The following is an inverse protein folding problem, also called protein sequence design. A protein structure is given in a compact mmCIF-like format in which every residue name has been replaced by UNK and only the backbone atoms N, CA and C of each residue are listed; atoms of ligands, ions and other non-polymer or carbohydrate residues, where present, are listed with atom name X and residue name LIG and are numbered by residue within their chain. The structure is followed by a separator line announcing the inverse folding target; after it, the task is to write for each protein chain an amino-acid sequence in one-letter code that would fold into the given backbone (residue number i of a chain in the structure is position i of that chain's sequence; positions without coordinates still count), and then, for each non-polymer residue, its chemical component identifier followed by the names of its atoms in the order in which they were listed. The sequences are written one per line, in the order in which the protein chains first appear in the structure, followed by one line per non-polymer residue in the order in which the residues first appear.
data_IF_104969907384
#
_entry.id   IF_104969907384
#
_cell.length_a   1.000
_cell.length_b   1.000
_cell.length_c   1.000
_cell.angle_alpha   90.00
_cell.angle_beta   90.00
_cell.angle_gamma   90.00
#
_symmetry.space_group_name_H-M   'P 1'
#
loop_
_entity.id
_entity.type
_entity.pdbx_description
1 polymer ?
#
# COMPACT_ATOMS: atom_id res chain seq x y z
N UNK A 1 18.40 4.22 -10.36
CA UNK A 1 18.29 4.02 -12.06
C UNK A 1 17.36 4.60 -12.65
N UNK A 2 17.88 5.28 -14.02
CA UNK A 2 17.12 6.36 -14.51
C UNK A 2 15.91 6.14 -15.01
N UNK A 3 15.17 4.84 -15.66
CA UNK A 3 15.02 4.16 -15.89
C UNK A 3 14.55 2.64 -16.00
N UNK A 4 13.53 2.13 -15.65
CA UNK A 4 13.32 0.56 -15.73
C UNK A 4 12.05 -0.06 -16.55
N UNK A 5 11.43 -1.20 -16.38
CA UNK A 5 9.80 -1.62 -16.81
C UNK A 5 9.24 -1.46 -15.27
N UNK A 6 9.77 -2.17 -14.28
CA UNK A 6 9.38 -2.23 -13.18
C UNK A 6 10.20 -2.43 -12.13
N UNK A 7 10.18 -1.73 -10.96
CA UNK A 7 11.32 -1.94 -9.71
C UNK A 7 10.87 -3.69 -8.98
N UNK A 8 9.92 -3.79 -9.09
CA UNK A 8 9.65 -5.14 -8.59
C UNK A 8 10.24 -6.05 -9.49
N UNK A 9 9.42 -6.27 -10.84
CA UNK A 9 10.09 -6.65 -11.85
C UNK A 9 11.53 -7.36 -12.01
N UNK A 10 12.06 -5.90 -12.04
CA UNK A 10 13.93 -6.29 -12.04
C UNK A 10 14.11 -6.69 -10.54
N UNK A 11 14.07 -6.22 -9.55
CA UNK A 11 14.21 -7.21 -8.37
C UNK A 11 13.95 -8.59 -8.36
N UNK A 12 12.59 -9.43 -8.63
CA UNK A 12 12.14 -10.64 -9.46
C UNK A 12 13.53 -11.57 -9.94
N UNK A 13 13.53 -10.99 -11.13
CA UNK A 13 14.63 -11.03 -11.68
C UNK A 13 16.12 -11.44 -11.24
N UNK A 14 16.58 -10.40 -10.90
CA UNK A 14 17.78 -10.28 -10.17
C UNK A 14 17.70 -10.86 -8.84
N UNK A 15 16.84 -11.46 -8.37
CA UNK A 15 17.28 -12.32 -7.06
C UNK A 15 18.53 -13.15 -6.05
N UNK A 16 18.88 -13.78 -7.18
CA UNK A 16 19.98 -14.28 -6.72
C UNK A 16 21.41 -13.60 -7.07
N UNK A 17 21.46 -12.84 -7.71
CA UNK A 17 22.49 -11.67 -7.99
C UNK A 17 22.78 -10.54 -7.08
N UNK A 18 21.70 -10.57 -6.06
CA UNK A 18 21.26 -9.34 -5.41
C UNK A 18 21.46 -9.58 -3.34
N UNK A 19 22.04 -9.04 -2.98
CA UNK A 19 22.19 -9.40 -1.51
C UNK A 19 21.03 -9.59 -1.08
N UNK A 20 20.69 -10.17 0.35
CA UNK A 20 19.68 -10.35 1.40
C UNK A 20 18.79 -9.44 1.30
N UNK A 21 19.17 -7.95 1.85
CA UNK A 21 17.96 -7.10 1.65
C UNK A 21 19.02 -5.80 0.80
N UNK A 22 17.98 -5.62 -0.47
CA UNK A 22 18.39 -4.67 -1.42
C UNK A 22 17.22 -3.86 -1.87
N UNK A 23 17.52 -2.54 -1.72
CA UNK A 23 16.47 -1.61 -2.51
C UNK A 23 16.85 -1.12 -3.99
N UNK A 24 15.33 -1.38 -4.95
CA UNK A 24 15.87 -0.79 -5.88
C UNK A 24 14.89 0.35 -6.07
N UNK A 25 15.50 1.46 -6.62
CA UNK A 25 14.98 2.48 -7.01
C UNK A 25 15.13 3.03 -8.71
N UNK A 26 14.31 3.55 -8.85
CA UNK A 26 14.40 4.47 -9.85
C UNK A 26 13.22 5.93 -10.18
N UNK A 27 13.87 6.51 -11.29
CA UNK A 27 13.00 7.83 -11.44
C UNK A 27 12.25 7.76 -12.28
N UNK A 28 11.89 6.97 -13.07
CA UNK A 28 10.86 6.34 -14.11
C UNK A 28 10.83 4.85 -14.31
N UNK A 29 9.40 4.32 -14.06
CA UNK A 29 8.90 2.95 -14.59
C UNK A 29 7.83 3.27 -15.77
N UNK A 30 8.37 2.06 -16.74
CA UNK A 30 7.98 2.49 -18.50
C UNK A 30 6.30 1.66 -18.32
N UNK A 31 6.42 0.46 -17.07
CA UNK A 31 5.21 -0.67 -17.16
C UNK A 31 4.87 -0.54 -15.73
N UNK A 32 4.63 0.21 -14.61
CA UNK A 32 4.52 0.37 -13.15
C UNK A 32 3.65 -0.04 -13.29
N UNK A 33 3.52 -1.06 -12.15
CA UNK A 33 2.86 -1.53 -11.56
C UNK A 33 1.88 -1.61 -10.68
N UNK A 34 0.34 -1.88 -10.56
CA UNK A 34 -0.52 -1.79 -9.14
C UNK A 34 -1.05 -2.74 -8.85
N UNK A 35 -1.85 -3.52 -8.22
CA UNK A 35 -2.62 -4.47 -7.61
C UNK A 35 -3.33 -4.85 -8.86
N UNK A 36 -3.68 -6.04 -8.88
CA UNK A 36 -3.80 -7.37 -10.12
C UNK A 36 -3.94 -6.64 -11.40
N UNK A 37 -4.47 -5.83 -12.19
CA UNK A 37 -4.57 -5.01 -13.40
C UNK A 37 -4.24 -3.87 -13.61
N UNK A 38 -4.20 -3.15 -12.32
CA UNK A 38 -3.96 -1.56 -12.26
C UNK A 38 -2.81 -1.13 -12.42
N UNK A 39 -2.25 -0.04 -12.68
CA UNK A 39 -1.01 0.63 -13.56
C UNK A 39 -0.54 1.41 -12.26
N UNK A 40 0.66 2.13 -12.03
CA UNK A 40 1.38 3.02 -11.63
C UNK A 40 1.82 3.94 -12.40
N UNK A 41 1.32 5.48 -12.47
CA UNK A 41 1.48 5.94 -13.53
C UNK A 41 2.18 7.23 -12.35
N UNK A 42 3.32 7.22 -13.15
CA UNK A 42 4.14 8.38 -12.43
C UNK A 42 4.80 9.75 -13.29
N UNK A 43 4.98 10.70 -13.23
CA UNK A 43 5.84 11.59 -13.72
C UNK A 43 7.36 11.57 -13.74
N UNK A 44 8.05 11.22 -14.69
CA UNK A 44 10.02 10.94 -14.22
C UNK A 44 10.27 12.12 -13.35
N UNK A 45 11.49 11.54 -12.23
CA UNK A 45 11.60 12.06 -11.21
C UNK A 45 10.89 13.04 -10.27
N UNK A 46 9.46 12.68 -9.89
CA UNK A 46 8.91 13.68 -9.05
C UNK A 46 8.82 12.66 -7.80
N UNK A 47 8.25 11.77 -7.96
CA UNK A 47 7.70 10.62 -7.52
C UNK A 47 8.92 9.27 -6.85
N UNK A 48 8.51 8.97 -5.41
CA UNK A 48 9.57 7.80 -5.35
C UNK A 48 8.57 6.42 -5.58
N UNK A 49 9.80 5.88 -6.43
CA UNK A 49 9.43 4.64 -7.19
C UNK A 49 10.72 3.63 -6.58
N UNK A 50 10.08 2.89 -5.89
CA UNK A 50 11.10 1.55 -5.19
C UNK A 50 10.40 0.40 -4.75
N UNK A 51 11.63 -0.12 -4.59
CA UNK A 51 11.05 -1.84 -4.52
C UNK A 51 12.01 -2.13 -3.28
N UNK A 52 11.52 -3.28 -2.11
CA UNK A 52 12.56 -3.91 -1.34
C UNK A 52 12.34 -4.74 -1.13
N UNK A 53 13.67 -5.95 -1.45
CA UNK A 53 13.83 -7.43 -1.33
C UNK A 53 14.13 -8.08 0.38
N UNK A 54 13.29 -8.71 0.93
CA UNK A 54 13.48 -9.18 1.73
C UNK A 54 13.11 -10.54 2.02
N UNK A 55 13.98 -11.29 3.25
CA UNK A 55 13.72 -12.94 3.26
C UNK A 55 13.35 -13.36 4.43
N UNK A 56 11.97 -12.67 4.83
CA UNK A 56 11.31 -13.03 6.13
C UNK A 56 11.24 -14.75 6.39
N UNK A 57 12.35 -15.37 7.30
CA UNK A 57 12.56 -16.64 7.55
C UNK A 57 11.57 -17.28 8.29
N UNK A 58 10.98 -15.85 9.52
CA UNK A 58 10.19 -16.33 10.49
C UNK A 58 8.56 -15.96 10.45
N UNK A 59 8.04 -15.62 9.11
CA UNK A 59 7.21 -15.68 8.82
C UNK A 59 6.43 -16.47 7.57
N UNK A 60 5.15 -17.20 8.61
CA UNK A 60 4.57 -18.40 7.75
C UNK A 60 3.69 -18.16 6.68
N UNK A 61 3.47 -19.01 5.66
CA UNK A 61 2.93 -18.36 4.44
C UNK A 61 1.94 -17.60 4.19
N UNK A 62 0.57 -18.23 5.44
CA UNK A 62 -0.60 -17.68 6.07
C UNK A 62 -0.84 -16.44 6.42
N UNK A 63 0.14 -16.24 7.24
CA UNK A 63 0.62 -14.93 7.90
C UNK A 63 1.17 -14.17 6.78
N UNK A 64 1.37 -13.87 5.39
CA UNK A 64 2.00 -12.95 4.91
C UNK A 64 1.38 -11.29 4.82
N UNK A 65 -0.02 -11.09 4.92
CA UNK A 65 -0.32 -10.08 5.51
C UNK A 65 0.25 -9.14 6.33
N UNK A 66 1.32 -9.73 7.10
CA UNK A 66 1.92 -8.70 7.87
C UNK A 66 3.01 -8.12 7.79
N UNK A 67 3.40 -8.63 6.38
CA UNK A 67 4.36 -7.93 5.81
C UNK A 67 3.77 -6.76 5.37
N UNK A 68 2.59 -6.37 4.27
CA UNK A 68 1.51 -5.76 3.89
C UNK A 68 1.31 -4.62 4.99
N UNK A 69 1.15 -5.37 6.69
CA UNK A 69 1.03 -4.38 7.43
C UNK A 69 1.83 -3.13 8.38
N UNK A 70 3.00 -4.17 7.93
CA UNK A 70 4.70 -3.51 8.39
C UNK A 70 4.98 -2.24 7.19
N UNK A 71 4.46 -2.60 6.11
CA UNK A 71 4.83 -1.73 5.27
C UNK A 71 4.35 -0.66 5.12
N UNK A 72 2.67 -0.97 5.29
CA UNK A 72 2.00 0.53 5.39
C UNK A 72 1.93 1.46 7.18
N UNK A 73 2.65 0.79 7.64
CA UNK A 73 3.39 1.54 8.91
C UNK A 73 4.89 2.56 8.88
N UNK A 74 5.16 1.88 8.21
CA UNK A 74 6.35 2.18 7.68
C UNK A 74 6.26 3.86 7.25
N UNK A 75 5.39 3.31 6.30
CA UNK A 75 4.78 4.67 5.12
C UNK A 75 4.06 5.56 5.95
N UNK A 76 3.27 5.36 7.33
CA UNK A 76 3.04 6.19 7.46
C UNK A 76 3.63 6.55 8.54
N UNK A 77 4.68 6.43 9.20
CA UNK A 77 5.62 6.75 10.37
C UNK A 77 6.20 7.67 9.64
N UNK A 78 6.75 7.19 8.40
CA UNK A 78 7.90 8.21 7.58
C UNK A 78 7.14 9.65 7.51
N UNK A 79 5.80 9.77 7.11
CA UNK A 79 5.44 10.53 6.33
C UNK A 79 4.66 11.57 8.04
N UNK A 80 5.05 11.24 9.04
CA UNK A 80 4.88 11.81 10.24
C UNK A 80 6.53 12.73 10.78
N UNK A 81 7.18 11.98 10.05
CA UNK A 81 8.57 12.65 10.44
C UNK A 81 8.65 14.05 9.12
N UNK A 82 7.83 13.78 8.42
CA UNK A 82 7.65 14.88 7.38
C UNK A 82 6.37 16.20 8.00
N UNK A 83 6.03 15.68 9.29
CA UNK A 83 5.36 16.71 9.44
C UNK A 83 3.49 16.51 8.84
N UNK A 84 3.23 15.20 8.20
CA UNK A 84 1.90 14.84 7.56
C UNK A 84 1.32 13.86 8.32
N UNK A 85 0.14 15.05 9.19
CA UNK A 85 -1.32 14.50 9.70
C UNK A 85 -2.14 13.07 8.98
N UNK A 86 -2.91 12.98 10.23
CA UNK A 86 -4.13 12.84 9.50
C UNK A 86 -4.47 11.54 7.92
N UNK A 87 -2.82 10.80 8.41
CA UNK A 87 -2.59 9.31 7.41
C UNK A 87 -3.76 8.49 7.56
N UNK A 88 -4.07 7.89 7.07
CA UNK A 88 -4.98 6.56 6.84
C UNK A 88 -4.54 5.51 6.07
N UNK A 89 -4.64 4.01 6.50
CA UNK A 89 -4.55 2.79 5.89
C UNK A 89 -5.96 2.56 5.19
N UNK A 90 -5.69 2.72 3.40
CA UNK A 90 -7.34 2.01 3.07
C UNK A 90 -6.53 0.56 2.17
N UNK A 91 -7.45 -0.39 3.18
CA UNK A 91 -6.94 -2.15 2.79
C UNK A 91 -7.11 -1.71 1.46
N UNK A 92 -7.01 -3.03 0.48
CA UNK A 92 -5.75 -3.60 1.08
C UNK A 92 -3.70 -3.26 1.67
N UNK A 93 -4.08 -2.01 0.57
CA UNK A 93 -2.62 -1.95 0.31
C UNK A 93 -2.02 0.20 -0.33
N UNK A 94 -3.27 0.66 0.08
CA UNK A 94 -3.10 1.91 -0.41
C UNK A 94 -3.18 2.96 1.10
N UNK A 95 -1.96 3.89 1.22
CA UNK A 95 -2.02 5.06 1.76
C UNK A 95 -2.39 6.14 1.16
N UNK A 96 -3.82 6.50 2.69
CA UNK A 96 -4.58 7.79 1.85
C UNK A 96 -4.16 8.74 3.02
N UNK A 97 -4.33 9.77 2.56
CA UNK A 97 -4.71 11.75 3.18
C UNK A 97 -5.92 11.75 2.95
N UNK A 98 -6.98 12.32 3.71
CA UNK A 98 -8.45 12.42 3.75
C UNK A 98 -8.86 11.31 2.83
N UNK A 99 -9.36 11.36 1.76
CA UNK A 99 -10.09 11.11 0.66
C UNK A 99 -9.11 11.00 -0.61
N UNK A 100 -7.45 11.27 -0.40
CA UNK A 100 -7.20 11.21 -1.07
C UNK A 100 -5.88 10.00 -1.27
N UNK A 101 -5.77 9.45 -2.57
CA UNK A 101 -4.37 8.45 -2.29
C UNK A 101 -2.81 8.94 -2.48
N UNK A 102 -1.96 8.80 -1.70
CA UNK A 102 -1.00 9.23 -1.46
C UNK A 102 0.02 8.27 -1.72
N UNK A 103 -0.22 7.02 -1.71
CA UNK A 103 0.74 5.82 -2.06
C UNK A 103 0.01 4.78 -1.94
N UNK A 104 0.39 3.36 -3.22
CA UNK A 104 -0.31 2.57 -2.97
C UNK A 104 1.10 1.24 -3.00
N UNK A 105 1.10 0.76 -2.73
CA UNK A 105 1.90 -0.68 -2.23
C UNK A 105 1.37 -1.96 -3.50
N UNK A 106 2.60 -2.61 -3.85
CA UNK A 106 2.65 -4.31 -4.26
C UNK A 106 3.74 -4.91 -3.46
N UNK A 107 3.30 -6.12 -2.88
CA UNK A 107 3.93 -7.23 -2.58
C UNK A 107 3.87 -8.31 -2.98
N UNK A 108 4.90 -9.00 -3.71
CA UNK A 108 4.71 -9.99 -4.28
C UNK A 108 5.68 -11.20 -3.35
N UNK A 109 5.48 -12.15 -2.71
CA UNK A 109 5.90 -13.29 -2.17
C UNK A 109 6.00 -14.67 -2.80
N UNK A 110 7.55 -15.02 -2.71
CA UNK A 110 7.75 -16.31 -2.85
C UNK A 110 7.73 -17.34 -2.20
N UNK A 111 6.62 -18.53 -2.39
CA UNK A 111 6.97 -19.42 -1.35
C UNK A 111 7.09 -20.53 -1.34
N UNK A 112 8.57 -21.29 -0.23
CA UNK A 112 8.78 -22.90 -0.12
C UNK A 112 8.38 -23.45 0.83
N UNK A 113 7.18 -24.41 0.67
CA UNK A 113 6.94 -24.92 1.57
C UNK A 113 5.63 -24.46 2.38
N UNK A 114 6.00 -24.12 3.45
CA UNK A 114 4.77 -23.28 4.54
C UNK A 114 5.25 -21.82 4.50
N UNK A 115 6.62 -21.58 4.34
CA UNK A 115 7.10 -19.96 4.88
C UNK A 115 7.10 -19.63 3.27
N UNK A 116 7.69 -17.83 3.93
CA UNK A 116 8.06 -17.35 2.26
C UNK A 116 9.09 -17.01 2.63
N UNK A 117 9.94 -17.42 1.28
CA UNK A 117 11.65 -17.45 1.24
C UNK A 117 11.67 -16.05 0.49
N UNK A 118 10.92 -15.23 0.03
CA UNK A 118 11.42 -14.02 -0.47
C UNK A 118 10.03 -13.31 -0.66
N UNK A 119 10.32 -12.06 -0.41
CA UNK A 119 9.24 -10.70 -0.33
C UNK A 119 9.39 -9.51 -0.95
N UNK A 120 8.79 -9.18 -2.58
CA UNK A 120 9.07 -7.59 -3.02
C UNK A 120 8.60 -7.04 -2.42
N UNK A 121 8.99 -6.04 -2.34
CA UNK A 121 7.72 -5.04 -1.47
C UNK A 121 8.04 -3.49 -2.45
N UNK A 122 6.88 -3.55 -3.53
CA UNK A 122 6.98 -2.20 -4.21
C UNK A 122 6.26 -1.48 -3.37
N UNK A 123 6.71 -0.02 -3.85
CA UNK A 123 5.84 1.16 -3.11
C UNK A 123 6.26 2.27 -4.23
N UNK A 124 4.69 2.63 -4.18
CA UNK A 124 4.47 3.85 -5.25
C UNK A 124 4.29 5.19 -4.52
N UNK A 125 5.04 5.83 -3.96
CA UNK A 125 4.70 7.45 -3.32
C UNK A 125 4.65 8.75 -4.33
N UNK A 126 3.46 9.51 -4.13
CA UNK A 126 3.76 10.94 -4.89
C UNK A 126 4.44 11.36 -4.08
N UNK A 127 5.02 12.21 -4.27
CA UNK A 127 6.39 13.19 -3.82
C UNK A 127 5.85 14.45 -3.70
N UNK A 128 6.40 14.87 -5.51
CA UNK A 128 6.34 16.28 -5.85
C UNK A 128 5.65 16.28 -7.33
N UNK A 129 5.18 15.37 -7.25
CA UNK A 129 3.96 14.98 -8.73
C UNK A 129 2.90 16.11 -8.27
N UNK A 130 2.54 17.42 -9.20
CA UNK A 130 0.95 18.11 -8.41
C UNK A 130 0.10 17.98 -10.00
N UNK A 131 0.20 17.38 -10.86
CA UNK A 131 -0.36 17.05 -11.89
C UNK A 131 -0.51 15.50 -12.27
N UNK A 132 -1.81 15.49 -12.30
CA UNK A 132 -2.06 13.62 -12.12
C UNK A 132 -3.17 13.34 -13.40
N UNK A 133 -2.58 12.79 -14.26
CA UNK A 133 -3.51 12.26 -15.58
C UNK A 133 -4.19 10.87 -15.45
N UNK A 134 -5.39 11.25 -14.95
CA UNK A 134 -6.14 10.06 -15.35
C UNK A 134 -6.00 9.18 -16.70
N UNK A 135 -5.85 8.06 -16.62
CA UNK A 135 -6.37 7.40 -17.78
C UNK A 135 -7.88 7.71 -17.90
N UNK A 136 -8.02 7.92 -18.94
CA UNK A 136 -9.45 8.24 -19.34
C UNK A 136 -9.87 7.05 -20.02
N UNK A 137 -10.39 6.09 -19.28
CA UNK A 137 -10.63 5.04 -19.44
C UNK A 137 -12.22 5.07 -19.18
N UNK A 138 -13.03 4.75 -19.95
CA UNK A 138 -14.34 3.70 -20.07
C UNK A 138 -14.65 3.34 -18.70
N UNK A 139 -13.43 2.54 -18.32
CA UNK A 139 -13.34 1.20 -17.61
C UNK A 139 -13.22 2.01 -16.34
N UNK A 140 -13.24 2.83 -15.60
CA UNK A 140 -12.94 3.37 -14.29
C UNK A 140 -14.32 4.00 -13.97
N UNK A 141 -14.94 3.15 -12.94
CA UNK A 141 -16.01 3.67 -12.09
C UNK A 141 -15.47 4.84 -11.35
N UNK A 142 -16.08 6.64 -11.71
CA UNK A 142 -15.84 7.50 -10.84
C UNK A 142 -15.88 7.50 -9.31
N UNK A 143 -16.62 6.43 -8.61
CA UNK A 143 -17.17 6.41 -7.61
C UNK A 143 -16.05 5.69 -7.07
N UNK A 144 -15.30 4.61 -7.76
CA UNK A 144 -14.62 3.76 -6.91
C UNK A 144 -13.31 4.48 -7.24
N UNK A 145 -12.93 5.06 -8.29
CA UNK A 145 -11.17 5.87 -8.68
C UNK A 145 -11.07 6.42 -7.63
N UNK A 146 -9.76 6.48 -7.59
CA UNK A 146 -8.41 7.30 -6.29
C UNK A 146 -8.78 8.65 -7.34
N UNK A 147 -8.60 9.39 -6.04
CA UNK A 147 -8.35 10.93 -6.30
C UNK A 147 -6.74 10.93 -5.45
N UNK A 148 -5.83 11.27 -6.28
CA UNK A 148 -4.40 11.11 -5.95
C UNK A 148 -4.04 12.89 -5.38
N UNK A 149 -2.84 12.78 -4.64
CA UNK A 149 -2.30 13.73 -3.90
C UNK A 149 -0.52 13.29 -3.58
N UNK A 150 -0.10 14.44 -3.70
CA UNK A 150 1.31 14.55 -3.35
C UNK A 150 1.80 14.80 -2.18
N UNK A 151 3.26 14.77 -1.11
CA UNK A 151 3.53 15.45 -0.22
C UNK A 151 3.91 16.49 -0.53
N UNK A 152 4.16 17.23 -1.59
CA UNK A 152 3.87 18.90 -1.89
C UNK A 152 3.19 19.37 -2.30
N UNK A 153 1.79 18.79 -2.49
CA UNK A 153 0.66 19.38 -2.38
C UNK A 153 0.14 19.12 -1.17
N UNK A 154 0.48 18.31 -0.34
CA UNK A 154 0.21 18.32 1.43
C UNK A 154 1.10 19.32 1.98
N UNK A 155 1.79 19.76 1.35
CA UNK A 155 2.90 20.20 2.46
C UNK A 155 3.29 21.75 1.91
N UNK A 156 3.29 22.22 0.69
CA UNK A 156 3.27 23.51 -0.01
C UNK A 156 4.66 23.71 -0.75
N UNK A 157 5.61 22.72 -0.40
CA UNK A 157 6.99 22.56 -1.44
C UNK A 157 7.76 21.72 -1.68
N UNK A 158 8.69 21.87 -2.39
CA UNK A 158 9.16 20.78 -2.90
C UNK A 158 9.97 19.67 -1.74
N UNK A 159 9.83 18.36 -1.71
CA UNK A 159 10.26 17.21 -0.84
C UNK A 159 11.48 16.66 -1.17
N UNK A 160 12.38 16.27 -0.46
CA UNK A 160 14.12 15.12 -0.88
C UNK A 160 13.49 14.22 -0.99
N UNK A 161 13.50 13.84 -1.89
CA UNK A 161 12.56 12.05 -2.22
C UNK A 161 13.76 11.28 -1.55
N UNK A 162 15.12 11.06 -1.68
CA UNK A 162 16.54 10.30 -0.71
C UNK A 162 15.68 10.33 0.49
N UNK A 163 15.08 11.69 1.06
CA UNK A 163 15.26 11.96 2.74
C UNK A 163 13.88 10.65 2.92
N UNK A 164 12.55 11.07 1.99
CA UNK A 164 11.97 9.85 2.07
C UNK A 164 12.06 8.57 2.54
N UNK A 165 12.93 8.33 1.09
CA UNK A 165 13.13 6.70 1.30
C UNK A 165 14.15 6.39 2.15
N UNK A 166 15.05 6.87 2.58
CA UNK A 166 15.34 6.70 3.92
C UNK A 166 14.63 6.99 4.94
N UNK A 167 13.89 7.31 5.26
CA UNK A 167 12.47 7.61 6.35
C UNK A 167 11.93 6.12 6.62
N UNK A 168 11.60 5.89 5.01
CA UNK A 168 10.74 4.83 5.11
C UNK A 168 11.88 3.59 5.01
N UNK A 169 12.76 3.37 4.43
CA UNK A 169 13.32 2.10 4.67
C UNK A 169 13.90 2.08 6.55
N UNK A 170 14.13 3.58 7.03
CA UNK A 170 14.59 3.24 8.52
C UNK A 170 13.16 2.80 9.60
N UNK A 171 12.15 3.02 9.07
CA UNK A 171 10.81 2.17 9.54
C UNK A 171 10.42 0.82 9.26
N UNK A 172 11.00 0.57 8.23
CA UNK A 172 10.74 -0.87 7.88
C UNK A 172 10.83 -1.96 8.65
N UNK A 173 10.45 -2.36 9.24
CA UNK A 173 10.45 -3.56 10.86
C UNK A 173 9.23 -4.42 10.68
N UNK A 174 10.05 -5.84 10.04
CA UNK A 174 9.31 -6.44 9.52
C UNK A 174 9.64 -7.63 10.24
N UNK A 175 9.03 -8.66 11.12
CA UNK A 175 9.25 -9.52 11.57
C UNK A 175 8.17 -9.94 12.65
N UNK A 176 8.07 -11.44 12.79
CA UNK A 176 6.78 -12.31 13.62
C UNK A 176 6.58 -12.34 14.80
N UNK A 177 7.36 -11.65 15.57
CA UNK A 177 7.48 -11.30 17.37
C UNK A 177 6.84 -9.79 17.30
N UNK A 178 6.29 -9.21 16.08
CA UNK A 178 5.92 -7.72 16.69
C UNK A 178 4.13 -8.19 15.84
N UNK A 179 4.02 -9.17 15.65
CA UNK A 179 2.60 -9.35 14.71
C UNK A 179 1.60 -8.98 15.33
N UNK A 180 1.07 -9.08 16.82
CA UNK A 180 -0.40 -8.44 17.23
C UNK A 180 -0.55 -6.70 17.70
N UNK A 181 1.58 -6.44 17.66
CA UNK A 181 0.97 -4.88 17.98
C UNK A 181 1.30 -4.08 16.27
N UNK A 182 1.57 -4.87 15.47
CA UNK A 182 1.32 -4.42 13.89
C UNK A 182 -0.07 -4.23 13.96
N UNK A 183 -0.40 -5.41 13.51
CA UNK A 183 -1.83 -5.39 13.32
C UNK A 183 -2.53 -4.33 14.86
N UNK A 184 -2.50 -4.37 15.57
CA UNK A 184 -3.37 -3.40 16.41
C UNK A 184 -3.17 -2.09 15.67
N UNK A 185 -1.83 -1.25 15.65
CA UNK A 185 -1.42 -0.32 15.18
C UNK A 185 -2.11 -0.18 14.08
N UNK A 186 -1.95 -0.97 12.79
CA UNK A 186 -2.44 -0.94 11.70
C UNK A 186 -4.13 -0.84 11.85
N UNK A 187 -4.52 -1.60 12.49
CA UNK A 187 -5.95 -1.65 12.82
C UNK A 187 -6.59 -0.10 13.33
N UNK A 188 -5.72 0.40 13.72
CA UNK A 188 -6.01 1.89 14.60
C UNK A 188 -5.76 3.52 13.44
N UNK A 189 -4.96 2.52 12.70
CA UNK A 189 -5.09 3.67 11.27
C UNK A 189 -5.73 3.35 10.33
N UNK A 190 -7.01 2.43 10.21
CA UNK A 190 -7.50 1.93 8.96
C UNK A 190 -8.30 3.23 8.72
N UNK A 191 -8.88 3.76 7.05
CA UNK A 191 -9.45 4.34 6.81
C UNK A 191 -10.78 3.66 7.00
N UNK A 192 -11.54 5.08 7.07
CA UNK A 192 -13.25 4.72 7.46
C UNK A 192 -13.74 4.23 8.69
N UNK A 193 -12.71 3.53 9.06
CA UNK A 193 -12.88 3.01 10.82
C UNK A 193 -13.14 4.33 11.90
N UNK A 194 -14.18 5.19 11.75
CA UNK A 194 -14.97 5.61 12.88
C UNK A 194 -16.28 5.59 13.40
N UNK A 195 -16.76 4.59 13.17
CA UNK A 195 -17.45 4.02 14.27
C UNK A 195 -18.97 4.42 12.90
N UNK A 196 -18.59 4.60 11.80
CA UNK A 196 -20.08 5.38 11.46
C UNK A 196 -20.25 4.48 9.72
N UNK A 197 -21.80 4.06 9.35
CA UNK A 197 -21.80 3.45 8.30
C UNK A 197 -21.14 4.17 6.86
N UNK A 198 -20.49 3.49 6.31
CA UNK A 198 -20.06 3.47 4.62
C UNK A 198 -20.43 3.07 3.35
N UNK A 199 -20.24 3.43 2.69
CA UNK A 199 -20.67 2.89 1.68
C UNK A 199 -19.40 1.70 0.83
N UNK A 200 -20.10 0.47 1.08
CA UNK A 200 -19.25 -0.51 -0.28
C UNK A 200 -19.95 -1.24 -1.04
N UNK A 201 -19.25 -1.59 -2.06
CA UNK A 201 -19.66 -2.24 -3.29
C UNK A 201 -19.28 -3.59 -3.27
N UNK A 202 -20.04 -4.53 -3.48
CA UNK A 202 -19.95 -6.28 -3.51
C UNK A 202 -20.22 -7.02 -4.78
N UNK A 203 -20.47 -8.14 -4.92
CA UNK A 203 -20.94 -9.23 -6.39
C UNK A 203 -22.13 -8.84 -6.12
N UNK A 204 -23.33 -8.60 -5.05
CA UNK A 204 -24.42 -8.68 -4.88
C UNK A 204 -24.78 -7.03 -4.73
N UNK A 205 -23.88 -5.74 -5.27
CA UNK A 205 -24.38 -4.44 -4.82
C UNK A 205 -23.80 -3.71 -4.08
N UNK A 206 -24.31 -2.25 -4.24
CA UNK A 206 -24.04 -1.48 -3.23
C UNK A 206 -24.66 -1.80 -1.60
N UNK A 207 -24.08 -1.68 -0.52
CA UNK A 207 -24.56 -2.06 0.88
C UNK A 207 -23.71 -0.35 1.85
N UNK A 208 -24.36 -0.45 3.05
CA UNK A 208 -23.90 0.25 4.03
C UNK A 208 -23.39 -0.36 5.07
N UNK A 209 -22.13 0.05 5.89
CA UNK A 209 -21.13 -1.16 6.79
C UNK A 209 -20.17 -0.22 7.65
N UNK A 210 -20.00 -0.46 8.47
CA UNK A 210 -19.29 0.00 9.67
C UNK A 210 -17.94 -0.97 9.43
N UNK A 211 -16.54 -0.20 9.03
CA UNK A 211 -15.15 -0.51 9.05
C UNK A 211 -14.95 -1.26 10.67
N UNK A 212 -14.56 -2.59 10.66
CA UNK A 212 -14.46 -3.19 12.24
C UNK A 212 -12.70 -3.15 12.35
N UNK A 213 -12.20 -4.06 11.12
CA UNK A 213 -10.90 -4.26 11.56
C UNK A 213 -10.59 -5.12 10.53
N UNK A 214 -9.04 -4.97 10.08
CA UNK A 214 -8.62 -6.31 9.46
C UNK A 214 -7.52 -7.41 10.70
N UNK A 215 -8.21 -9.30 10.02
CA UNK A 215 -7.88 -9.49 11.12
C UNK A 215 -6.51 -10.32 11.06
N UNK A 216 -6.21 -11.39 11.43
CA UNK A 216 -4.94 -12.13 11.00
C UNK A 216 -4.78 -12.76 9.79
N UNK A 217 -5.87 -13.22 8.85
CA UNK A 217 -5.40 -13.65 7.68
C UNK A 217 -5.42 -11.85 6.80
N UNK A 218 -5.37 -10.77 7.29
CA UNK A 218 -5.56 -9.72 6.31
C UNK A 218 -6.75 -9.94 5.67
N UNK A 219 -8.02 -10.34 6.10
CA UNK A 219 -9.36 -10.08 5.61
C UNK A 219 -9.90 -8.52 6.41
N UNK A 220 -10.46 -8.05 5.67
CA UNK A 220 -11.56 -6.87 6.21
C UNK A 220 -12.57 -7.10 6.31
N UNK A 221 -13.17 -6.72 7.89
CA UNK A 221 -14.46 -7.09 8.76
C UNK A 221 -15.63 -6.11 8.76
N UNK A 222 -16.22 -6.52 8.27
CA UNK A 222 -17.44 -5.22 7.97
C UNK A 222 -18.29 -5.97 8.81
N UNK A 223 -19.13 -4.38 8.94
CA UNK A 223 -20.46 -4.57 9.86
C UNK A 223 -21.96 -3.68 9.42
N UNK A 224 -22.57 -4.81 8.52
CA UNK A 224 -23.54 -4.09 7.52
C UNK A 224 -24.69 -3.89 8.70
N UNK A 225 -25.59 -3.13 7.97
CA UNK A 225 -26.41 -2.24 8.75
C UNK A 225 -27.38 -3.32 9.89
N UNK A 226 -27.73 -4.42 9.51
CA UNK A 226 -28.54 -5.70 10.00
C UNK A 226 -27.70 -6.28 11.27
N UNK A 227 -26.30 -5.48 11.68
CA UNK A 227 -25.64 -6.23 12.80
C UNK A 227 -24.94 -7.38 12.01
N UNK A 228 -25.20 -8.23 11.16
CA UNK A 228 -24.50 -9.04 10.83
C UNK A 228 -22.56 -8.62 10.44
N UNK A 229 -21.84 -9.35 10.58
CA UNK A 229 -20.14 -9.08 10.57
C UNK A 229 -19.74 -10.20 9.52
N UNK A 230 -19.39 -9.53 8.15
CA UNK A 230 -18.89 -10.18 6.88
C UNK A 230 -17.70 -9.59 6.58
N UNK A 231 -16.81 -11.12 6.95
CA UNK A 231 -15.10 -10.94 6.51
C UNK A 231 -15.21 -11.13 4.87
N UNK A 232 -14.68 -9.90 4.86
CA UNK A 232 -13.90 -9.51 2.62
C UNK A 232 -12.65 -10.02 2.58
N UNK A 233 -12.44 -10.86 1.73
CA UNK A 233 -11.00 -10.99 1.06
C UNK A 233 -10.93 -9.95 0.03
N UNK A 234 -9.45 -9.66 -0.27
CA UNK A 234 -9.06 -8.90 -2.12
C UNK A 234 -9.88 -8.66 -2.74
N UNK A 235 -10.33 -7.62 -3.15
CA UNK A 235 -11.49 -7.72 -4.52
C UNK A 235 -13.10 -8.19 -4.41
N UNK A 236 -13.17 -9.02 -3.28
CA UNK A 236 -14.20 -9.31 -2.75
C UNK A 236 -15.42 -8.06 -2.49
N UNK A 237 -14.81 -6.80 -2.10
CA UNK A 237 -15.02 -5.23 -1.36
C UNK A 237 -14.50 -4.19 -2.03
N UNK A 238 -15.47 -2.84 -2.35
CA UNK A 238 -14.83 -2.22 -3.09
C UNK A 238 -15.27 -0.72 -2.39
N UNK A 239 -14.60 0.13 -1.56
CA UNK A 239 -14.78 1.58 -0.96
C UNK A 239 -15.60 2.24 -2.11
N UNK A 240 -17.11 3.01 -1.92
CA UNK A 240 -17.14 3.66 -2.74
C UNK A 240 -17.47 5.06 -2.13
N UNK A 241 -17.29 6.14 -2.50
CA UNK A 241 -16.95 7.40 -2.44
C UNK A 241 -18.58 7.99 -2.31
#
# INVERSE_FOLDING_TARGET
MDEVDSTNRWLRENVAAVEATTVCVADFQTAGRGCGTNSWESERGKNLLFSVLIHPSDIAANEQFQISMATALAVCDAMGDFGIKDIRVKWPNDIYWNDQKLCGMLIENRLSGTAIRDSIIGIGLNVNQTVFRFPQAADHDPLTAPNPVSMRQILGHDIDREAVLRSIVGHLKICSCMADYTRMRYNALLYRRDGQPHRFRDGEGDFQAEVLEVDELGKLLLKKANGRVVSCGFKEVVFVK
#
